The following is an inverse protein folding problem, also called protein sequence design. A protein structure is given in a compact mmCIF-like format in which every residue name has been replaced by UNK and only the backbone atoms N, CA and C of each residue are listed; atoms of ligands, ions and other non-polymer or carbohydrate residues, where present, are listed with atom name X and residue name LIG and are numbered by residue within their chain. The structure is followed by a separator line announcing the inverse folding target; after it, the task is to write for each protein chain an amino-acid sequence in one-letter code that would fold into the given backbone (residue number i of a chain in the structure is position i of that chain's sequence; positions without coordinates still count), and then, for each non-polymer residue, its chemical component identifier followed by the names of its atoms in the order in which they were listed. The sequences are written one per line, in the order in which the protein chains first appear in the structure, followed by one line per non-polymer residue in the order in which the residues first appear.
data_IF_980478323321
#
_entry.id   IF_980478323321
#
_cell.length_a   1.000
_cell.length_b   1.000
_cell.length_c   1.000
_cell.angle_alpha   90.00
_cell.angle_beta   90.00
_cell.angle_gamma   90.00
#
_symmetry.space_group_name_H-M   'P 1'
#
loop_
_entity.id
_entity.type
_entity.pdbx_description
1 polymer ?
#
# COMPACT_ATOMS: atom_id res chain seq x y z
N UNK A 1 12.83 -34.16 -4.97
CA UNK A 1 11.12 -33.33 -4.74
C UNK A 1 11.39 -32.03 -3.78
N UNK A 2 11.61 -30.92 -4.11
CA UNK A 2 11.55 -29.57 -2.78
C UNK A 2 10.81 -29.33 -2.05
N UNK A 3 11.07 -29.77 -0.55
CA UNK A 3 10.79 -29.43 0.90
C UNK A 3 9.53 -28.13 0.56
N UNK A 4 8.72 -28.70 1.11
CA UNK A 4 7.56 -27.58 1.77
C UNK A 4 8.14 -26.70 3.00
N UNK A 5 8.20 -25.03 2.94
CA UNK A 5 8.13 -24.01 3.44
C UNK A 5 6.88 -24.32 5.04
N UNK A 6 7.69 -24.27 6.15
CA UNK A 6 6.45 -24.39 7.12
C UNK A 6 5.13 -23.13 7.53
N UNK A 7 4.45 -23.18 6.53
CA UNK A 7 3.57 -22.28 6.67
C UNK A 7 3.15 -21.79 7.91
N UNK A 8 3.29 -20.47 7.96
CA UNK A 8 3.33 -19.78 9.57
C UNK A 8 2.01 -19.88 9.52
N UNK A 9 1.21 -20.44 10.55
CA UNK A 9 -0.36 -20.26 10.74
C UNK A 9 -0.51 -18.56 11.23
N UNK A 10 -0.41 -17.93 10.28
CA UNK A 10 -0.04 -16.53 11.40
C UNK A 10 -1.68 -15.82 10.86
N UNK A 11 -2.63 -15.72 11.58
CA UNK A 11 -3.69 -15.18 12.06
C UNK A 11 -4.55 -14.02 11.06
N UNK A 12 -5.59 -14.97 10.51
CA UNK A 12 -6.98 -14.17 10.52
C UNK A 12 -6.56 -13.83 8.97
N UNK A 13 -8.33 -14.17 8.68
CA UNK A 13 -8.74 -13.65 6.67
C UNK A 13 -8.51 -11.93 6.68
N UNK A 14 -7.78 -11.40 6.74
CA UNK A 14 -7.38 -10.34 6.71
C UNK A 14 -7.66 -9.66 5.61
N UNK A 15 -9.06 -9.24 5.45
CA UNK A 15 -9.05 -9.09 3.80
C UNK A 15 -8.42 -7.80 3.21
N UNK A 16 -7.82 -6.98 3.90
CA UNK A 16 -7.37 -5.79 4.23
C UNK A 16 -8.27 -4.09 4.10
N UNK A 17 -8.17 -2.91 3.47
CA UNK A 17 -8.93 -1.77 3.39
C UNK A 17 -9.84 -1.96 2.01
N UNK A 18 -10.87 -1.36 3.00
CA UNK A 18 -11.38 -0.65 1.06
C UNK A 18 -11.28 -0.42 0.40
N UNK A 19 -11.24 -0.51 -0.87
CA UNK A 19 -10.35 0.12 -2.30
C UNK A 19 -11.72 0.90 -2.96
N UNK A 20 -11.06 1.68 -4.53
CA UNK A 20 -11.96 2.69 -5.27
C UNK A 20 -11.94 1.60 -6.49
N UNK A 21 -11.59 0.15 -6.23
CA UNK A 21 -11.77 -0.38 -7.14
C UNK A 21 -12.72 -1.42 -7.09
N UNK A 22 -13.87 -1.69 -7.65
CA UNK A 22 -14.96 -2.38 -6.90
C UNK A 22 -14.08 -4.27 -7.08
N UNK A 23 -13.75 -4.21 -7.60
CA UNK A 23 -13.14 -5.81 -7.99
C UNK A 23 -12.26 -6.05 -7.19
N UNK A 24 -11.31 -5.26 -6.56
CA UNK A 24 -10.60 -5.65 -5.16
C UNK A 24 -11.84 -5.91 -3.89
N UNK A 25 -12.77 -5.06 -4.37
CA UNK A 25 -13.88 -4.73 -2.96
C UNK A 25 -14.19 -6.46 -2.64
N UNK A 26 -14.80 -7.18 -4.17
CA UNK A 26 -15.19 -8.03 -4.22
C UNK A 26 -14.37 -9.04 -3.65
N UNK A 27 -12.90 -9.19 -4.11
CA UNK A 27 -11.99 -10.17 -3.46
C UNK A 27 -12.00 -9.84 -1.88
N UNK A 28 -12.10 -8.92 -1.30
CA UNK A 28 -11.93 -9.00 0.31
C UNK A 28 -13.33 -9.44 0.44
N UNK A 29 -13.85 -9.26 0.14
CA UNK A 29 -15.43 -10.63 0.59
C UNK A 29 -15.00 -11.99 0.37
N UNK A 30 -14.50 -12.47 -0.88
CA UNK A 30 -14.34 -13.57 -1.10
C UNK A 30 -12.80 -14.12 -0.35
N UNK A 31 -12.36 -13.27 0.14
CA UNK A 31 -10.78 -14.01 0.85
C UNK A 31 -11.72 -13.88 2.01
N UNK A 32 -12.78 -13.64 2.80
CA UNK A 32 -13.36 -13.89 4.04
C UNK A 32 -14.24 -14.97 3.90
N UNK A 33 -15.00 -15.05 3.09
CA UNK A 33 -15.33 -16.29 2.82
C UNK A 33 -14.28 -17.53 2.52
N UNK A 34 -13.50 -16.92 1.78
CA UNK A 34 -12.57 -18.80 1.62
C UNK A 34 -11.07 -18.43 2.53
N UNK A 35 -11.35 -18.16 3.74
CA UNK A 35 -10.48 -18.12 4.64
C UNK A 35 -9.12 -19.06 4.57
N UNK A 36 -8.07 -19.31 4.59
CA UNK A 36 -7.32 -20.09 4.62
C UNK A 36 -6.51 -20.37 3.14
N UNK A 37 -7.37 -19.94 2.08
CA UNK A 37 -6.74 -19.93 0.60
C UNK A 37 -5.38 -18.84 0.68
N UNK A 38 -4.38 -19.33 0.31
CA UNK A 38 -3.13 -18.48 -0.53
C UNK A 38 -3.56 -17.51 -1.58
N UNK A 39 -3.23 -16.04 -0.89
CA UNK A 39 -3.42 -14.66 -1.84
C UNK A 39 -3.34 -14.87 -3.57
N UNK A 40 -2.75 -15.83 -3.75
CA UNK A 40 -2.45 -16.20 -5.45
C UNK A 40 -3.80 -16.78 -5.93
N UNK A 41 -4.30 -17.98 -4.75
CA UNK A 41 -5.42 -18.66 -5.07
C UNK A 41 -7.13 -17.52 -5.21
N UNK A 42 -6.69 -16.77 -4.00
CA UNK A 42 -7.54 -16.10 -3.79
C UNK A 42 -8.42 -15.16 -5.00
N UNK A 43 -6.64 -14.88 -5.81
CA UNK A 43 -7.09 -13.76 -7.01
C UNK A 43 -7.62 -14.51 -8.18
N UNK A 44 -6.96 -16.04 -7.97
CA UNK A 44 -7.49 -16.89 -9.30
C UNK A 44 -8.82 -17.47 -9.37
N UNK A 45 -9.18 -17.91 -8.44
CA UNK A 45 -10.42 -18.43 -8.44
C UNK A 45 -11.45 -17.04 -8.04
N UNK A 46 -10.99 -15.80 -7.25
CA UNK A 46 -12.02 -14.67 -7.34
C UNK A 46 -12.00 -14.33 -8.67
N UNK A 47 -11.41 -14.03 -9.62
CA UNK A 47 -11.16 -13.52 -11.07
C UNK A 47 -12.30 -14.19 -11.64
N UNK A 48 -11.91 -15.97 -11.72
CA UNK A 48 -13.47 -16.63 -12.20
C UNK A 48 -14.55 -16.20 -11.68
N UNK A 49 -14.90 -16.32 -10.43
CA UNK A 49 -16.11 -15.94 -9.47
C UNK A 49 -16.46 -14.82 -9.93
N UNK A 50 -15.83 -13.37 -10.15
CA UNK A 50 -16.36 -12.23 -10.34
C UNK A 50 -16.28 -11.99 -11.70
N UNK A 51 -15.85 -12.49 -13.21
CA UNK A 51 -16.69 -12.68 -14.28
C UNK A 51 -17.58 -13.40 -14.10
N UNK A 52 -18.52 -14.13 -13.06
CA UNK A 52 -19.91 -15.22 -13.31
C UNK A 52 -20.96 -13.98 -12.48
N UNK A 53 -20.64 -12.46 -11.78
CA UNK A 53 -21.19 -12.14 -11.32
C UNK A 53 -22.21 -11.35 -12.09
N UNK A 54 -23.82 -11.28 -11.75
CA UNK A 54 -24.64 -10.48 -12.46
C UNK A 54 -24.41 -8.86 -12.57
N UNK A 55 -24.76 -8.27 -13.14
CA UNK A 55 -24.48 -6.65 -12.83
C UNK A 55 -25.41 -5.95 -11.34
N UNK A 56 -26.22 -6.70 -11.35
CA UNK A 56 -27.42 -6.39 -9.50
C UNK A 56 -25.97 -6.98 -8.80
N UNK A 57 -25.01 -8.15 -8.74
CA UNK A 57 -24.45 -8.63 -7.72
C UNK A 57 -22.90 -7.81 -7.81
N UNK A 58 -22.79 -7.20 -8.69
CA UNK A 58 -21.77 -6.30 -9.01
C UNK A 58 -21.83 -4.62 -8.36
N UNK A 59 -23.08 -4.17 -8.45
CA UNK A 59 -23.84 -3.32 -8.19
C UNK A 59 -22.79 -2.62 -6.33
N UNK A 60 -23.18 -3.41 -5.56
CA UNK A 60 -22.49 -3.29 -4.08
C UNK A 60 -21.22 -2.22 -4.44
N UNK A 61 -20.35 -3.40 -4.69
CA UNK A 61 -19.05 -3.11 -4.83
C UNK A 61 -18.37 -2.14 -5.84
N UNK A 62 -19.65 -2.02 -6.91
CA UNK A 62 -19.22 -0.34 -7.61
C UNK A 62 -19.66 0.95 -6.42
N UNK A 63 -20.87 0.60 -6.40
CA UNK A 63 -21.57 1.61 -5.32
C UNK A 63 -20.59 2.17 -4.29
N UNK A 64 -19.53 1.10 -3.44
CA UNK A 64 -18.96 1.28 -2.18
C UNK A 64 -17.49 1.93 -3.14
N UNK A 65 -17.07 1.41 -4.11
CA UNK A 65 -15.92 1.86 -4.92
C UNK A 65 -16.15 3.19 -5.29
N UNK A 66 -17.72 3.32 -5.89
CA UNK A 66 -17.87 4.98 -6.78
C UNK A 66 -17.80 6.14 -5.06
N UNK A 67 -18.50 5.85 -4.22
CA UNK A 67 -18.40 6.91 -3.20
C UNK A 67 -17.53 6.74 -2.31
N UNK A 68 -16.34 6.10 -2.72
CA UNK A 68 -15.00 5.99 -1.38
C UNK A 68 -14.59 7.42 -2.02
N UNK A 69 -14.11 8.44 -0.54
CA UNK A 69 -13.42 9.25 -0.95
C UNK A 69 -11.83 9.61 -1.54
N UNK A 70 -11.64 10.70 -2.27
CA UNK A 70 -10.60 10.69 -2.70
C UNK A 70 -9.74 11.09 -1.63
N UNK A 71 -8.70 9.98 -1.36
CA UNK A 71 -7.97 10.10 -0.59
C UNK A 71 -5.95 10.51 -1.25
N UNK A 72 -6.20 11.91 -1.21
CA UNK A 72 -4.98 12.35 -1.94
C UNK A 72 -3.84 12.01 -0.76
N UNK A 73 -3.01 10.45 -0.79
CA UNK A 73 -2.35 10.39 0.21
C UNK A 73 -0.73 11.16 -0.65
N UNK A 74 0.23 12.23 0.17
CA UNK A 74 0.86 12.43 -0.16
C UNK A 74 2.33 11.52 -0.67
N UNK A 75 2.65 11.85 -1.72
CA UNK A 75 3.99 10.75 -2.49
C UNK A 75 4.78 10.03 -1.41
N UNK A 76 5.07 9.21 -0.60
CA UNK A 76 5.87 8.99 0.75
C UNK A 76 7.30 9.42 -0.02
N UNK A 77 7.90 8.97 -1.55
CA UNK A 77 8.76 9.42 -2.29
C UNK A 77 9.37 10.52 -2.07
N UNK A 78 8.61 11.49 -2.00
CA UNK A 78 8.86 13.08 -2.13
C UNK A 78 9.82 13.58 -1.00
N UNK A 79 9.46 12.90 0.26
CA UNK A 79 10.20 13.93 1.68
C UNK A 79 10.99 13.02 1.91
N UNK A 80 11.76 12.44 1.31
CA UNK A 80 13.55 11.81 1.86
C UNK A 80 14.40 12.53 1.18
N UNK A 81 14.12 13.89 0.75
CA UNK A 81 15.33 14.09 -0.48
C UNK A 81 16.00 15.65 0.30
N UNK A 82 15.01 16.07 1.79
CA UNK A 82 15.20 17.48 2.54
C UNK A 82 15.99 17.03 3.74
N UNK A 83 17.02 16.28 3.56
CA UNK A 83 17.90 15.97 5.03
C UNK A 83 19.50 16.01 4.75
N UNK A 84 19.84 16.42 3.41
CA UNK A 84 21.17 16.31 3.46
C UNK A 84 21.78 17.91 2.93
N UNK A 85 21.78 18.99 3.25
CA UNK A 85 22.02 20.23 2.97
C UNK A 85 21.81 21.04 3.81
N UNK A 86 22.64 21.04 5.20
CA UNK A 86 22.96 21.73 6.53
C UNK A 86 24.08 21.15 7.66
N UNK A 87 24.88 20.77 6.86
CA UNK A 87 26.40 20.81 7.83
C UNK A 87 27.29 20.92 6.65
N UNK A 88 28.57 21.59 7.55
CA UNK A 88 29.68 22.99 7.21
C UNK A 88 29.49 23.53 5.84
N UNK A 89 29.23 25.16 6.86
CA UNK A 89 30.18 26.15 6.36
C UNK A 89 30.45 26.26 7.67
N UNK A 90 31.41 25.54 8.50
CA UNK A 90 32.72 26.96 9.53
C UNK A 90 33.33 27.81 8.99
N UNK A 91 32.57 29.05 8.98
CA UNK A 91 32.95 29.95 8.59
C UNK A 91 34.18 30.54 10.05
N UNK A 92 35.06 30.07 9.70
CA UNK A 92 36.19 30.79 10.48
C UNK A 92 36.39 32.24 10.54
N UNK A 93 36.08 33.26 11.68
CA UNK A 93 35.81 34.17 11.66
C UNK A 93 37.58 34.46 12.21
N UNK A 94 38.21 34.14 11.63
CA UNK A 94 39.76 34.89 12.15
C UNK A 94 40.12 36.37 11.55
N UNK A 95 40.05 37.02 12.42
CA UNK A 95 40.12 38.45 12.49
C UNK A 95 41.61 38.51 12.74
N UNK A 96 42.65 38.14 12.46
CA UNK A 96 44.33 38.87 12.70
C UNK A 96 44.47 39.69 11.55
N UNK A 97 44.55 40.93 11.76
CA UNK A 97 45.47 41.69 11.52
C UNK A 97 46.04 43.04 11.94
N UNK A 98 47.27 42.39 12.38
CA UNK A 98 48.28 43.37 13.15
C UNK A 98 48.79 43.99 12.04
N UNK A 99 48.42 45.09 12.09
CA UNK A 99 49.97 46.45 11.52
C UNK A 99 49.79 47.96 10.91
N UNK A 100 50.35 48.69 11.92
CA UNK A 100 50.91 49.99 11.33
C UNK A 100 50.44 50.98 10.81
N UNK A 101 49.98 52.55 11.55
CA UNK A 101 51.23 53.27 11.82
C UNK A 101 50.93 54.28 12.82
#
# INVERSE_FOLDING_TARGET
MANGCPRRRSSSCRPGKTSRNPYINFLRDYRKKHCGLHPVEVIRQGACAWNRLSDQQRLPYIRTAFYRPIRREPCSTRGRRSRSRGRSVSRSRSRSRSRRR
#
